data_IF_461954081732
#
_entry.id   IF_461954081732
#
_cell.length_a   1.000
_cell.length_b   1.000
_cell.length_c   1.000
_cell.angle_alpha   90.00
_cell.angle_beta   90.00
_cell.angle_gamma   90.00
#
_symmetry.space_group_name_H-M   'P 1'
#
loop_
_entity.id
_entity.type
_entity.pdbx_description
1 polymer ?
#
# COMPACT_ATOMS: atom_id res chain seq x y z
N UNK A 1 -10.75 -13.72 -21.58
CA UNK A 1 -9.26 -13.24 -20.56
C UNK A 1 -9.23 -11.52 -20.98
N UNK A 2 -9.66 -10.76 -20.29
CA UNK A 2 -9.26 -9.00 -20.38
C UNK A 2 -8.35 -9.17 -19.78
N UNK A 3 -7.34 -8.45 -20.15
CA UNK A 3 -5.91 -8.10 -19.84
C UNK A 3 -6.50 -6.83 -19.13
N UNK A 4 -4.98 -6.99 -17.66
CA UNK A 4 -5.29 -5.64 -17.00
C UNK A 4 -5.59 -4.43 -17.53
N UNK A 5 -4.60 -4.34 -18.34
CA UNK A 5 -4.61 -2.87 -19.16
C UNK A 5 -6.13 -2.55 -19.54
N UNK A 6 -6.67 -3.07 -19.86
CA UNK A 6 -8.53 -2.93 -20.00
C UNK A 6 -9.48 -2.80 -18.85
N UNK A 7 -8.85 -2.59 -17.73
CA UNK A 7 -9.96 -2.45 -16.23
C UNK A 7 -9.62 -0.98 -16.08
N UNK A 8 -10.80 -0.60 -15.34
CA UNK A 8 -10.78 0.32 -14.78
C UNK A 8 -10.12 0.40 -13.59
N UNK A 9 -9.62 1.38 -12.86
CA UNK A 9 -9.31 2.00 -10.96
C UNK A 9 -10.28 1.36 -10.27
N UNK A 10 -11.32 1.62 -10.58
CA UNK A 10 -12.30 0.98 -9.55
C UNK A 10 -13.12 0.07 -9.63
N UNK A 11 -12.75 -0.98 -10.79
CA UNK A 11 -12.41 -2.48 -10.73
C UNK A 11 -11.06 -3.03 -10.71
N UNK A 12 -10.29 -2.49 -10.64
CA UNK A 12 -9.18 -2.78 -9.87
C UNK A 12 -8.98 -2.84 -8.21
N UNK A 13 -9.70 -1.85 -7.98
CA UNK A 13 -9.86 -1.46 -6.39
C UNK A 13 -10.71 -2.26 -5.78
N UNK A 14 -11.69 -2.53 -6.27
CA UNK A 14 -12.77 -3.14 -5.71
C UNK A 14 -12.17 -4.88 -5.82
N UNK A 15 -11.69 -5.72 -7.12
CA UNK A 15 -11.15 -6.86 -6.81
C UNK A 15 -9.68 -6.58 -5.95
N UNK A 16 -9.14 -6.31 -5.44
CA UNK A 16 -7.84 -5.95 -4.56
C UNK A 16 -8.34 -6.03 -3.37
N UNK A 17 -9.40 -4.97 -3.14
CA UNK A 17 -10.33 -5.03 -1.89
C UNK A 17 -10.78 -6.15 -1.71
N UNK A 18 -11.11 -7.25 -2.29
CA UNK A 18 -12.34 -8.21 -2.55
C UNK A 18 -11.36 -9.66 -2.23
N UNK A 19 -10.12 -9.30 -2.57
CA UNK A 19 -8.88 -10.27 -2.22
C UNK A 19 -8.33 -10.38 -1.02
N UNK A 20 -7.85 -9.17 -0.72
CA UNK A 20 -7.10 -8.96 0.59
C UNK A 20 -7.79 -8.71 2.28
N UNK A 21 -9.40 -8.90 1.75
CA UNK A 21 -10.44 -8.75 3.08
C UNK A 21 -10.17 -10.21 4.18
N UNK A 22 -10.41 -9.50 5.14
CA UNK A 22 -9.87 -10.35 6.37
C UNK A 22 -8.31 -10.25 6.82
N UNK A 23 -7.88 -9.80 5.85
CA UNK A 23 -6.13 -10.40 6.20
C UNK A 23 -5.88 -8.30 6.43
N UNK A 24 -5.72 -7.96 7.85
CA UNK A 24 -5.49 -6.33 8.01
C UNK A 24 -4.74 -5.79 7.54
N UNK A 25 -3.28 -6.81 7.29
CA UNK A 25 -1.67 -6.36 7.02
C UNK A 25 -2.00 -6.02 5.16
N UNK A 26 -2.53 -7.23 4.93
CA UNK A 26 -2.78 -7.42 3.07
C UNK A 26 -3.45 -5.95 2.50
N UNK A 27 -5.19 -5.73 3.84
CA UNK A 27 -5.95 -4.58 3.24
C UNK A 27 -5.29 -3.23 3.62
N UNK A 28 -4.37 -3.29 4.49
CA UNK A 28 -3.64 -1.98 4.88
C UNK A 28 -2.46 -1.78 3.67
N UNK A 29 -2.28 -2.81 3.29
CA UNK A 29 -0.97 -2.53 1.83
C UNK A 29 -1.82 -2.20 0.50
N UNK A 30 -3.18 -3.11 0.46
CA UNK A 30 -3.72 -2.37 -0.63
C UNK A 30 -4.44 -0.85 -0.59
N UNK A 31 -4.90 -0.67 0.70
CA UNK A 31 -5.64 0.95 0.83
C UNK A 31 -4.61 1.91 0.92
N UNK A 32 -3.17 1.38 1.03
CA UNK A 32 -1.99 2.42 1.11
C UNK A 32 -1.87 2.65 -0.58
N UNK A 33 -1.66 1.68 -1.35
CA UNK A 33 -1.71 1.99 -2.33
C UNK A 33 -2.74 2.21 -3.45
N UNK A 34 -3.58 2.26 -3.28
CA UNK A 34 -5.20 2.52 -3.46
C UNK A 34 -5.09 4.37 -3.16
N UNK A 35 -5.16 4.44 -1.82
CA UNK A 35 -4.80 6.03 -1.76
C UNK A 35 -3.70 7.18 -2.51
N UNK A 36 -2.51 6.26 -2.65
CA UNK A 36 -1.34 6.92 -3.27
C UNK A 36 -1.39 6.81 -4.64
N UNK A 37 -2.22 6.08 -5.35
CA UNK A 37 -2.60 6.20 -6.51
C UNK A 37 -1.45 6.00 -7.73
N UNK A 38 -0.68 6.14 -7.41
CA UNK A 38 0.79 6.77 -8.22
C UNK A 38 1.14 5.16 -9.02
N UNK A 39 1.23 4.10 -8.62
CA UNK A 39 1.33 2.62 -8.99
C UNK A 39 0.53 1.92 -9.38
N UNK A 40 -0.81 2.09 -8.85
CA UNK A 40 -2.04 1.51 -9.84
C UNK A 40 -2.33 2.35 -11.25
N UNK A 41 -2.02 3.25 -11.47
CA UNK A 41 -2.10 4.06 -12.48
C UNK A 41 -0.76 3.34 -13.48
N UNK A 42 0.27 3.26 -13.36
CA UNK A 42 1.28 2.45 -14.07
C UNK A 42 1.24 1.20 -14.77
N UNK A 43 1.46 1.16 -16.17
CA UNK A 43 1.37 -0.39 -16.96
C UNK A 43 2.21 -1.02 -16.40
N UNK A 44 3.58 -0.55 -16.10
CA UNK A 44 4.97 -1.17 -15.78
C UNK A 44 4.76 -2.11 -14.43
N UNK A 45 3.82 -1.36 -13.60
CA UNK A 45 3.39 -1.98 -12.18
C UNK A 45 2.19 -2.51 -12.63
N UNK A 46 1.19 -2.19 -13.22
CA UNK A 46 0.16 -3.38 -13.29
C UNK A 46 0.10 -4.72 -13.89
N UNK A 47 0.93 -4.58 -15.17
CA UNK A 47 1.31 -5.41 -15.95
C UNK A 47 2.36 -6.71 -15.57
N UNK A 48 3.03 -6.15 -14.40
CA UNK A 48 3.96 -7.28 -13.58
C UNK A 48 3.75 -7.66 -12.15
N UNK A 49 2.90 -6.50 -11.21
CA UNK A 49 2.72 -6.95 -10.21
C UNK A 49 1.37 -7.41 -9.53
N UNK A 50 0.18 -6.88 -10.70
CA UNK A 50 -1.48 -7.39 -10.73
C UNK A 50 -1.37 -8.69 -11.01
N UNK A 51 -1.76 -9.50 -10.17
CA UNK A 51 -2.81 -11.19 -11.11
C UNK A 51 -3.94 -11.14 -11.11
N UNK A 52 -4.95 -11.46 -12.25
CA UNK A 52 -6.00 -11.86 -12.58
C UNK A 52 -5.93 -13.31 -12.92
N UNK A 53 -7.05 -13.59 -11.45
CA UNK A 53 -7.46 -15.13 -11.38
C UNK A 53 -8.12 -15.72 -12.82
N UNK A 54 -8.32 -17.20 -13.43
CA UNK A 54 -8.57 -17.48 -14.28
C UNK A 54 -10.11 -17.40 -14.25
N UNK A 55 -10.97 -17.15 -12.87
CA UNK A 55 -11.94 -16.99 -12.53
C UNK A 55 -12.65 -15.54 -13.33
N UNK A 56 -11.88 -14.82 -13.57
CA UNK A 56 -12.25 -13.46 -14.25
C UNK A 56 -11.53 -12.18 -13.18
N UNK A 57 -11.89 -11.25 -13.62
CA UNK A 57 -11.77 -9.55 -13.32
C UNK A 57 -11.42 -9.45 -11.99
N UNK A 58 -12.66 -9.93 -11.58
CA UNK A 58 -13.15 -9.98 -9.87
C UNK A 58 -12.06 -10.63 -9.19
N UNK A 59 -11.14 -11.36 -9.26
CA UNK A 59 -10.51 -11.90 -8.80
C UNK A 59 -8.78 -11.45 -8.87
N UNK A 60 -8.87 -9.83 -8.27
CA UNK A 60 -7.30 -9.33 -9.06
C UNK A 60 -6.56 -9.50 -7.27
N UNK A 61 -5.40 -9.78 -7.27
CA UNK A 61 -4.29 -9.79 -6.40
C UNK A 61 -2.93 -8.95 -6.69
N UNK A 62 -2.41 -8.70 -5.54
CA UNK A 62 -0.36 -8.47 -5.61
C UNK A 62 0.27 -9.22 -5.42
N UNK A 63 1.16 -9.66 -6.42
CA UNK A 63 2.02 -10.52 -6.17
C UNK A 63 3.17 -9.34 -5.69
N UNK A 64 3.55 -9.65 -4.52
CA UNK A 64 4.46 -8.69 -3.65
C UNK A 64 5.85 -9.19 -4.21
N UNK A 65 5.99 -10.16 -4.32
CA UNK A 65 7.68 -10.53 -4.52
C UNK A 65 7.71 -9.63 -6.02
N UNK A 66 7.02 -9.71 -7.08
CA UNK A 66 7.41 -8.74 -8.07
C UNK A 66 7.10 -7.19 -7.85
N UNK A 67 6.04 -7.07 -7.16
CA UNK A 67 5.94 -5.53 -6.83
C UNK A 67 7.67 -5.39 -6.01
N UNK A 68 8.37 -5.45 -4.95
CA UNK A 68 9.50 -5.99 -4.33
C UNK A 68 10.35 -5.71 -5.49
N UNK A 69 10.46 -6.51 -6.23
CA UNK A 69 11.64 -6.52 -7.46
C UNK A 69 11.56 -5.09 -8.19
N UNK A 70 9.95 -4.84 -8.55
CA UNK A 70 9.98 -3.53 -9.01
C UNK A 70 10.79 -2.43 -8.69
N UNK A 71 10.57 -2.58 -7.40
CA UNK A 71 10.58 -1.12 -6.47
C UNK A 71 11.98 -0.95 -6.39
N UNK A 72 13.32 -2.05 -7.30
CA UNK A 72 14.70 -1.92 -6.63
C UNK A 72 15.01 -0.99 -8.27
N UNK A 73 14.09 -1.08 -9.26
CA UNK A 73 14.61 -1.20 -11.01
C UNK A 73 13.44 -0.20 -11.83
N UNK A 74 12.73 0.28 -10.83
CA UNK A 74 11.53 0.93 -11.31
C UNK A 74 12.23 2.15 -11.94
N UNK A 75 11.90 3.11 -13.00
CA UNK A 75 11.80 4.62 -13.21
C UNK A 75 10.91 4.99 -12.49
N UNK A 76 11.12 5.83 -10.88
CA UNK A 76 10.37 6.29 -10.13
C UNK A 76 11.20 7.31 -9.57
N UNK A 77 10.33 8.07 -8.71
CA UNK A 77 10.98 9.11 -7.68
C UNK A 77 11.44 8.29 -6.48
N UNK A 78 11.96 8.81 -5.40
CA UNK A 78 12.60 8.37 -4.21
C UNK A 78 11.00 8.08 -3.01
N UNK A 79 9.93 8.87 -3.46
CA UNK A 79 8.96 8.73 -2.51
C UNK A 79 7.85 7.72 -2.80
N UNK A 80 7.48 7.91 -4.46
CA UNK A 80 6.88 6.81 -4.81
C UNK A 80 7.86 5.16 -4.77
N UNK A 81 8.69 5.08 -4.98
CA UNK A 81 9.67 3.63 -4.33
C UNK A 81 9.11 3.59 -2.82
N UNK A 82 9.68 4.57 -1.82
CA UNK A 82 9.31 4.72 0.04
C UNK A 82 7.51 3.87 -0.14
N UNK A 83 6.73 4.65 -1.03
CA UNK A 83 5.06 4.11 -1.22
C UNK A 83 4.99 2.53 -1.26
N UNK A 84 5.95 2.31 -2.39
CA UNK A 84 5.72 0.51 -2.43
C UNK A 84 6.40 0.05 -1.70
N UNK A 85 7.78 0.02 -1.16
CA UNK A 85 8.68 -0.50 -0.53
C UNK A 85 7.70 -0.66 1.55
N UNK A 86 7.05 0.43 1.61
CA UNK A 86 6.26 0.38 2.89
C UNK A 86 4.87 -0.32 2.83
N UNK A 87 4.26 -0.41 1.26
CA UNK A 87 3.28 -1.43 0.91
C UNK A 87 3.75 -2.99 0.93
N UNK A 88 4.67 -3.56 0.47
CA UNK A 88 5.50 -4.41 0.77
C UNK A 88 5.47 -5.16 1.36
N UNK A 89 6.35 -3.94 2.84
CA UNK A 89 6.55 -4.38 4.20
C UNK A 89 5.05 -5.06 5.01
N UNK A 90 4.28 -3.56 4.86
CA UNK A 90 3.04 -4.22 5.47
C UNK A 90 2.31 -5.59 4.94
N UNK A 91 2.51 -5.72 3.93
CA UNK A 91 2.00 -7.14 2.80
C UNK A 91 2.89 -8.22 4.25
N UNK A 92 3.37 -8.21 5.04
CA UNK A 92 4.75 -9.11 5.57
C UNK A 92 6.12 -9.35 4.64
N UNK A 93 6.53 -8.59 3.60
CA UNK A 93 7.56 -9.19 2.86
C UNK A 93 8.80 -7.77 3.44
N UNK A 94 10.20 -8.58 3.31
CA UNK A 94 11.02 -8.30 3.88
C UNK A 94 11.41 -6.48 2.88
N UNK A 95 11.56 -5.31 3.91
CA UNK A 95 12.20 -3.97 3.39
C UNK A 95 13.60 -4.18 2.86
N UNK A 96 14.21 -3.66 1.53
CA UNK A 96 15.13 -3.28 1.43
C UNK A 96 15.95 -2.63 1.72
N UNK A 97 14.93 -1.44 1.86
CA UNK A 97 15.90 -0.10 2.78
C UNK A 97 15.47 -0.11 4.37
N UNK A 98 16.24 0.32 5.36
CA UNK A 98 15.25 0.85 6.60
C UNK A 98 14.35 1.35 6.74
N UNK A 99 13.32 1.08 7.75
CA UNK A 99 12.19 1.99 7.36
C UNK A 99 12.40 3.77 7.37
N UNK A 100 13.21 3.91 8.68
CA UNK A 100 13.42 5.28 8.97
C UNK A 100 13.87 5.98 7.82
N UNK A 101 14.63 5.08 6.70
CA UNK A 101 15.03 5.93 4.90
C UNK A 101 14.07 6.16 4.54
N UNK A 102 13.02 4.67 4.49
CA UNK A 102 11.70 5.24 3.60
C UNK A 102 10.82 6.21 4.07
N UNK A 103 10.48 6.68 5.16
CA UNK A 103 9.89 7.35 6.01
C UNK A 103 10.72 9.14 5.37
N UNK A 104 11.95 9.06 5.88
CA UNK A 104 12.19 10.46 5.49
C UNK A 104 12.74 10.86 3.78
N UNK A 105 11.79 10.25 3.21
CA UNK A 105 11.54 10.33 1.55
C UNK A 105 9.90 11.06 1.40
N UNK A 106 9.24 11.06 2.64
CA UNK A 106 7.78 11.02 2.35
C UNK A 106 7.48 12.73 2.90
N UNK A 107 6.40 12.88 2.06
CA UNK A 107 6.12 14.46 2.28
C UNK A 107 4.98 14.42 3.21
N UNK A 108 4.00 15.42 3.34
CA UNK A 108 2.81 15.45 4.44
C UNK A 108 1.28 14.41 4.27
N UNK A 109 1.31 14.23 2.66
CA UNK A 109 0.32 13.72 2.35
C UNK A 109 0.89 12.27 2.34
N UNK A 110 1.17 11.91 1.95
CA UNK A 110 2.10 10.24 2.01
C UNK A 110 2.75 10.29 3.08
N UNK A 111 2.96 10.88 4.24
CA UNK A 111 2.52 10.45 5.82
C UNK A 111 1.76 9.92 6.31
N UNK A 112 0.32 11.09 5.99
CA UNK A 112 -1.04 10.59 6.44
C UNK A 112 -1.70 9.26 5.47
N UNK A 113 -1.07 8.75 4.70
CA UNK A 113 -1.57 7.83 4.24
C UNK A 113 -0.85 6.97 4.34
N UNK A 114 0.21 6.59 5.28
CA UNK A 114 0.87 5.58 5.51
C UNK A 114 0.56 5.20 7.31
N UNK A 115 0.19 6.72 7.85
CA UNK A 115 -0.26 6.35 8.90
C UNK A 115 -1.18 5.74 9.42
N UNK A 116 -2.46 6.04 8.25
CA UNK A 116 -4.07 5.51 8.17
C UNK A 116 -3.20 4.00 8.18
N UNK A 117 -2.61 3.62 7.14
CA UNK A 117 -2.19 1.95 7.01
C UNK A 117 -1.39 1.24 8.01
N UNK A 118 -0.78 1.86 9.04
CA UNK A 118 -0.32 1.78 9.90
C UNK A 118 -1.79 1.05 11.08
N UNK A 119 -2.40 2.23 11.08
CA UNK A 119 -3.64 2.66 12.12
C UNK A 119 -4.57 0.89 11.40
N UNK A 120 -4.71 0.82 9.91
CA UNK A 120 -5.56 -0.41 9.45
C UNK A 120 -5.13 -1.67 9.92
N UNK A 121 -3.39 -1.84 9.68
CA UNK A 121 -2.75 -3.26 10.22
C UNK A 121 -3.15 -3.06 11.77
N UNK A 122 -3.15 -1.86 12.77
CA UNK A 122 -3.40 -2.44 14.04
C UNK A 122 -5.23 -3.20 14.00
N UNK A 123 -5.59 -2.66 12.96
CA UNK A 123 -7.75 -3.27 13.06
C UNK A 123 -8.52 -1.88 13.33
N UNK A 124 -7.22 -0.32 13.58
CA UNK A 124 -7.97 0.85 14.30
C UNK A 124 -9.48 0.78 13.49
N UNK A 125 -9.04 0.60 12.28
CA UNK A 125 -10.72 0.59 11.40
C UNK A 125 -11.92 0.11 11.95
N UNK A 126 -11.72 -1.13 12.07
CA UNK A 126 -12.96 -1.68 12.92
C UNK A 126 -13.69 -0.93 14.30
N UNK A 127 -12.59 -0.44 15.22
CA UNK A 127 -12.50 -0.55 16.31
C UNK A 127 -13.50 0.75 16.99
N UNK A 128 -12.91 1.71 15.43
CA UNK A 128 -13.24 2.92 15.47
C UNK A 128 -12.58 3.96 16.09
N UNK A 129 -11.45 3.58 16.63
CA UNK A 129 -10.25 4.86 16.75
C UNK A 129 -9.69 5.41 16.64
N UNK A 130 -9.59 6.86 17.42
CA UNK A 130 -8.90 7.87 16.34
C UNK A 130 -8.00 8.34 17.59
N UNK A 131 -6.98 8.93 16.48
CA UNK A 131 -5.86 9.59 17.38
C UNK A 131 -5.60 10.63 16.86
N UNK A 132 -5.13 11.92 17.65
CA UNK A 132 -5.02 13.10 16.86
C UNK A 132 -3.23 13.44 17.09
N UNK A 133 -2.84 13.34 15.94
CA UNK A 133 -1.29 13.15 16.29
C UNK A 133 -1.22 15.24 15.80
N UNK A 134 -0.58 15.87 17.19
CA UNK A 134 -0.39 17.15 16.94
C UNK A 134 1.44 16.73 17.02
N UNK A 135 2.18 17.85 16.16
CA UNK A 135 3.24 17.60 16.13
C UNK A 135 4.36 18.62 17.46
N UNK A 136 4.76 17.48 18.08
CA UNK A 136 5.88 17.99 19.37
C UNK A 136 5.75 17.00 20.23
N UNK A 137 7.17 15.71 20.31
CA UNK A 137 7.50 15.13 21.15
C UNK A 137 7.66 15.71 22.73
N UNK A 138 6.77 16.52 23.14
CA UNK A 138 6.06 16.74 24.54
C UNK A 138 6.12 15.99 25.25
N UNK A 139 6.18 15.10 26.04
CA UNK A 139 6.13 14.12 27.08
C UNK A 139 4.48 14.02 27.31
N UNK A 140 3.87 13.21 26.61
CA UNK A 140 2.58 12.30 27.56
C UNK A 140 2.93 11.75 29.10
N UNK A 141 3.19 12.64 30.13
CA UNK A 141 3.29 12.42 31.28
C UNK A 141 1.94 11.86 31.62
N UNK A 142 1.44 10.95 32.48
CA UNK A 142 0.28 10.45 32.99
C UNK A 142 0.58 11.31 34.38
N UNK A 143 -0.47 11.68 34.62
CA UNK A 143 -1.11 12.11 35.68
C UNK A 143 -1.13 11.16 37.02
#
# INVERSE_FOLDING_TARGET
MHAIDDLTFDQIATGLRAWARGLYPAEAAVELLLAHRGWLHRRDFTGIALLIGDDGPEYIGIDWTAAAELARRAPASGSEIAMLQVAVGLAGHDLEQPLGHLLSRLDQVNTTIVLHAIAHTAGWHERGKVALVTVGFTALTPA
#
